data_IF_252692112332
#
_entry.id   IF_252692112332
#
_cell.length_a   1.000
_cell.length_b   1.000
_cell.length_c   1.000
_cell.angle_alpha   90.00
_cell.angle_beta   90.00
_cell.angle_gamma   90.00
#
_symmetry.space_group_name_H-M   'P 1'
#
loop_
_entity.id
_entity.type
_entity.pdbx_description
1 polymer ?
#
# COMPACT_ATOMS: atom_id res chain seq x y z
N UNK A 1 -65.22 16.14 -27.52
CA UNK A 1 -66.26 16.05 -26.86
C UNK A 1 -66.22 14.99 -26.03
N UNK A 2 -66.24 14.98 -24.88
CA UNK A 2 -67.48 16.14 -23.97
C UNK A 2 -66.69 15.82 -21.93
N UNK A 3 -66.87 16.91 -21.59
CA UNK A 3 -67.31 17.17 -20.23
C UNK A 3 -68.79 16.83 -20.31
N UNK A 4 -69.30 16.54 -18.68
CA UNK A 4 -69.04 17.47 -17.51
C UNK A 4 -69.15 15.91 -16.08
N UNK A 5 -69.22 16.53 -15.29
CA UNK A 5 -69.79 17.93 -14.29
C UNK A 5 -69.50 17.02 -13.17
N UNK A 6 -68.80 17.94 -11.99
CA UNK A 6 -69.64 18.61 -10.28
C UNK A 6 -70.27 17.73 -9.31
N UNK A 7 -69.56 17.48 -8.36
CA UNK A 7 -70.78 17.98 -6.94
C UNK A 7 -70.15 17.64 -5.88
N UNK A 8 -70.29 19.15 -5.57
CA UNK A 8 -69.79 19.83 -3.92
C UNK A 8 -70.60 18.71 -2.91
N UNK A 9 -70.13 19.11 -1.83
CA UNK A 9 -70.85 18.73 -0.64
C UNK A 9 -69.89 19.14 0.72
N UNK A 10 -69.82 20.00 1.17
CA UNK A 10 -69.79 20.41 2.44
C UNK A 10 -69.92 20.07 3.99
N UNK A 11 -68.91 20.54 4.58
CA UNK A 11 -68.54 21.53 6.02
C UNK A 11 -69.05 19.76 7.19
N UNK A 12 -68.11 19.85 8.04
CA UNK A 12 -68.43 19.93 9.34
C UNK A 12 -66.87 20.23 10.05
N UNK A 13 -66.96 21.38 10.39
CA UNK A 13 -66.46 21.83 11.56
C UNK A 13 -66.65 21.04 12.55
N UNK A 14 -65.21 20.05 13.47
CA UNK A 14 -65.55 19.33 14.99
C UNK A 14 -64.18 20.32 15.52
N UNK A 15 -64.02 20.85 16.28
CA UNK A 15 -63.40 21.51 17.07
C UNK A 15 -62.94 21.05 18.33
N UNK A 16 -61.78 19.65 18.31
CA UNK A 16 -61.66 19.26 19.08
C UNK A 16 -59.93 19.87 19.95
N UNK A 17 -60.40 20.53 20.89
CA UNK A 17 -58.94 20.74 21.89
C UNK A 17 -58.36 19.77 22.76
N UNK A 18 -57.51 19.55 22.32
CA UNK A 18 -55.90 18.42 22.76
C UNK A 18 -55.50 19.44 23.59
N UNK A 19 -55.21 18.56 24.49
CA UNK A 19 -54.47 19.13 25.48
C UNK A 19 -52.82 19.27 25.12
N UNK A 20 -51.76 20.22 25.39
CA UNK A 20 -50.19 19.77 24.79
C UNK A 20 -49.66 19.45 25.85
N UNK A 21 -49.50 18.03 25.50
CA UNK A 21 -47.95 17.53 26.14
C UNK A 21 -46.87 18.11 25.25
N UNK A 22 -46.28 19.02 26.34
CA UNK A 22 -45.07 19.13 25.95
C UNK A 22 -44.04 18.20 26.21
N UNK A 23 -43.37 17.20 24.99
CA UNK A 23 -42.23 16.46 25.47
C UNK A 23 -41.29 17.61 25.41
N UNK A 24 -40.16 17.41 26.44
CA UNK A 24 -38.77 17.85 26.46
C UNK A 24 -38.20 17.18 25.85
N UNK A 25 -37.68 17.32 24.58
CA UNK A 25 -36.81 16.53 24.00
C UNK A 25 -35.25 17.25 24.90
N UNK A 26 -35.04 16.11 25.76
CA UNK A 26 -33.63 15.91 25.95
C UNK A 26 -32.80 16.10 25.03
N UNK A 27 -32.12 17.51 24.56
CA UNK A 27 -31.11 17.28 23.82
C UNK A 27 -29.97 16.43 24.48
N UNK A 28 -29.82 15.44 24.02
CA UNK A 28 -28.35 14.82 23.78
C UNK A 28 -27.40 15.82 23.52
N UNK A 29 -26.05 16.29 24.24
CA UNK A 29 -25.01 16.72 24.08
C UNK A 29 -24.43 15.46 23.71
N UNK A 30 -23.89 16.76 22.36
CA UNK A 30 -22.54 15.52 21.14
C UNK A 30 -21.59 15.29 22.10
N UNK A 31 -21.65 14.28 21.99
CA UNK A 31 -20.87 13.14 22.58
C UNK A 31 -19.11 13.40 21.66
N UNK A 32 -18.22 13.70 22.50
CA UNK A 32 -17.01 13.87 22.06
C UNK A 32 -16.61 12.95 20.98
N UNK A 33 -15.71 13.68 19.86
CA UNK A 33 -15.66 12.12 19.28
C UNK A 33 -14.64 11.36 20.08
N UNK A 34 -14.71 10.06 19.86
CA UNK A 34 -13.93 8.78 20.44
C UNK A 34 -12.75 9.23 19.50
N UNK A 35 -11.42 8.97 20.11
CA UNK A 35 -9.94 9.38 19.68
C UNK A 35 -9.75 7.68 18.94
N UNK A 36 -10.16 8.25 17.56
CA UNK A 36 -9.79 6.99 17.04
C UNK A 36 -8.82 6.08 17.54
N UNK A 37 -8.61 5.01 17.39
CA UNK A 37 -7.74 4.02 18.58
C UNK A 37 -6.65 4.45 17.64
N UNK A 38 -5.00 5.32 18.32
CA UNK A 38 -4.10 5.08 17.89
C UNK A 38 -3.77 3.93 17.72
N UNK A 39 -3.31 3.40 16.50
CA UNK A 39 -2.78 1.62 16.21
C UNK A 39 -1.78 1.38 17.03
N UNK A 40 -1.80 0.54 17.87
CA UNK A 40 -0.10 0.86 18.52
C UNK A 40 0.90 0.36 17.52
N UNK A 41 2.00 1.40 17.81
CA UNK A 41 3.35 1.27 17.07
C UNK A 41 3.68 -0.44 16.71
N UNK A 42 3.66 -0.59 14.96
CA UNK A 42 3.84 -1.70 14.77
C UNK A 42 5.58 -2.19 15.60
N UNK A 43 5.91 -3.33 15.99
CA UNK A 43 6.74 -3.76 16.41
C UNK A 43 8.16 -3.68 15.00
N UNK A 44 9.17 -3.36 15.66
CA UNK A 44 10.60 -3.21 14.73
C UNK A 44 10.74 -4.54 13.89
N UNK A 45 10.72 -4.45 12.35
CA UNK A 45 11.07 -5.69 11.86
C UNK A 45 12.76 -5.90 12.11
N UNK A 46 12.70 -7.73 12.37
CA UNK A 46 14.14 -8.07 12.60
C UNK A 46 14.99 -8.48 11.36
N UNK A 47 16.43 -9.09 11.65
CA UNK A 47 16.52 -9.74 10.27
C UNK A 47 16.64 -11.38 10.86
N UNK A 48 16.07 -12.06 11.73
CA UNK A 48 15.66 -13.56 12.35
C UNK A 48 14.35 -13.26 11.22
N UNK A 49 13.38 -11.88 11.31
CA UNK A 49 12.00 -11.89 10.71
C UNK A 49 12.07 -12.41 9.41
N UNK A 50 13.36 -11.72 8.36
CA UNK A 50 13.55 -11.42 7.35
C UNK A 50 13.81 -12.96 6.86
N UNK A 51 15.30 -13.84 7.81
CA UNK A 51 15.83 -14.88 7.31
C UNK A 51 14.85 -16.00 7.33
N UNK A 52 13.39 -15.72 8.39
CA UNK A 52 12.56 -16.77 8.15
C UNK A 52 11.53 -16.48 6.72
N UNK A 53 11.10 -15.22 6.42
CA UNK A 53 10.40 -15.19 5.53
C UNK A 53 11.20 -15.53 3.62
N UNK A 54 12.18 -15.20 3.93
CA UNK A 54 13.42 -14.81 2.69
C UNK A 54 14.84 -16.09 2.88
N UNK A 55 15.23 -16.62 3.97
CA UNK A 55 16.20 -17.27 3.65
C UNK A 55 17.09 -15.90 3.91
N UNK A 56 18.35 -17.28 4.81
CA UNK A 56 20.08 -16.03 4.96
C UNK A 56 20.50 -15.53 4.26
N UNK A 57 19.88 -15.11 2.61
CA UNK A 57 20.86 -14.61 1.77
C UNK A 57 20.55 -13.25 2.02
N UNK A 58 19.34 -12.76 2.71
CA UNK A 58 18.65 -11.73 2.59
C UNK A 58 19.00 -10.65 4.13
N UNK A 59 19.40 -9.61 4.52
CA UNK A 59 19.33 -8.71 5.40
C UNK A 59 18.87 -7.34 5.45
N UNK A 60 18.64 -6.72 6.68
CA UNK A 60 17.60 -5.76 6.57
C UNK A 60 19.29 -4.53 6.11
N UNK A 61 18.68 -3.06 5.21
CA UNK A 61 19.38 -2.08 5.49
C UNK A 61 19.22 -1.62 6.36
N UNK A 62 20.15 -0.73 7.37
CA UNK A 62 20.39 0.13 8.34
C UNK A 62 19.82 1.52 7.33
N UNK A 63 19.13 2.47 7.39
CA UNK A 63 18.84 3.46 7.87
C UNK A 63 17.23 3.79 6.19
N UNK A 64 16.87 2.91 5.50
CA UNK A 64 15.80 3.10 4.84
C UNK A 64 14.73 2.62 6.28
N UNK A 65 13.64 3.19 6.14
CA UNK A 65 12.45 3.06 6.89
C UNK A 65 11.57 2.16 6.78
N UNK A 66 11.36 1.13 8.06
CA UNK A 66 10.24 -0.02 6.96
C UNK A 66 8.55 0.70 6.92
N UNK A 67 7.59 0.47 6.33
CA UNK A 67 6.71 0.55 5.91
C UNK A 67 5.94 -0.54 5.95
N UNK A 68 4.57 0.08 6.63
CA UNK A 68 3.29 -1.08 7.09
C UNK A 68 2.10 -0.18 6.25
N UNK A 69 1.67 -0.77 5.47
CA UNK A 69 0.29 -0.43 4.39
C UNK A 69 -0.32 -0.87 3.66
N UNK A 70 -1.53 -0.65 3.43
CA UNK A 70 -2.39 -2.27 2.48
C UNK A 70 -2.12 -1.56 0.99
N UNK A 71 -0.81 -2.26 0.33
CA UNK A 71 -0.51 -1.97 -1.17
C UNK A 71 -1.56 -1.96 -1.97
N UNK A 72 -1.82 -3.46 -1.98
CA UNK A 72 -2.58 -3.97 -2.93
C UNK A 72 -4.65 -3.83 -2.61
N UNK A 73 -4.75 -3.27 -1.72
CA UNK A 73 -5.95 -3.03 -1.59
C UNK A 73 -7.17 -4.05 -1.26
N UNK A 74 -6.26 -4.42 -0.35
CA UNK A 74 -7.43 -6.10 0.09
C UNK A 74 -7.76 -5.89 1.66
N UNK A 75 -7.46 -4.53 2.12
CA UNK A 75 -7.50 -4.18 3.61
C UNK A 75 -6.91 -5.28 4.71
N UNK A 76 -5.63 -5.47 4.52
CA UNK A 76 -4.84 -6.26 4.74
C UNK A 76 -3.09 -5.55 5.21
N UNK A 77 -2.55 -5.20 6.56
CA UNK A 77 -1.73 -4.58 6.13
C UNK A 77 -0.46 -5.18 5.49
N UNK A 78 0.41 -4.58 5.20
CA UNK A 78 1.59 -5.65 3.75
C UNK A 78 2.96 -4.79 4.89
N UNK A 79 4.18 -5.44 4.37
CA UNK A 79 5.25 -4.75 4.72
C UNK A 79 6.08 -4.71 3.58
N UNK A 80 6.94 -3.17 3.69
CA UNK A 80 7.61 -2.89 2.81
C UNK A 80 9.24 -2.46 3.46
N UNK A 81 10.19 -3.25 2.85
CA UNK A 81 11.93 -3.05 3.60
C UNK A 81 12.82 -3.11 2.75
N UNK A 82 13.99 -2.12 2.95
CA UNK A 82 15.34 -2.25 2.31
C UNK A 82 15.85 -3.24 2.51
N UNK A 83 16.44 -3.95 1.50
CA UNK A 83 17.63 -5.27 2.33
C UNK A 83 18.51 -5.22 1.26
N UNK A 84 20.16 -6.09 1.94
CA UNK A 84 20.77 -6.54 0.94
C UNK A 84 20.46 -7.96 0.96
N UNK A 85 20.81 -8.53 -0.59
CA UNK A 85 20.62 -10.15 -0.68
C UNK A 85 21.68 -10.56 -1.49
N UNK A 86 22.24 -11.65 -1.21
CA UNK A 86 23.72 -11.92 -1.98
C UNK A 86 23.50 -12.69 -3.22
N UNK A 87 22.48 -13.58 -3.29
CA UNK A 87 21.93 -14.05 -4.15
C UNK A 87 20.38 -14.20 -4.07
N UNK A 88 20.18 -13.50 -4.90
CA UNK A 88 18.30 -13.49 -4.56
C UNK A 88 17.29 -14.25 -5.39
N UNK A 89 18.32 -15.33 -6.11
CA UNK A 89 17.71 -16.27 -6.90
C UNK A 89 17.86 -17.81 -6.21
N UNK A 90 18.25 -17.55 -5.10
CA UNK A 90 18.38 -18.63 -4.44
C UNK A 90 17.24 -18.92 -3.54
N UNK A 91 17.32 -20.00 -2.85
CA UNK A 91 15.93 -20.07 -2.00
C UNK A 91 14.36 -19.75 -2.37
N UNK A 92 14.19 -19.25 -3.45
CA UNK A 92 12.99 -18.87 -3.74
C UNK A 92 11.45 -19.54 -3.65
N UNK A 93 11.91 -20.80 -4.19
CA UNK A 93 11.26 -21.76 -4.35
C UNK A 93 11.11 -22.11 -2.63
N UNK A 94 12.02 -23.07 -1.57
CA UNK A 94 11.74 -23.25 -0.27
C UNK A 94 11.08 -21.91 0.14
N UNK A 95 11.07 -20.81 0.43
CA UNK A 95 10.39 -19.66 1.24
C UNK A 95 9.50 -18.90 0.27
N UNK A 96 9.03 -19.96 -0.81
CA UNK A 96 8.26 -18.95 -1.58
C UNK A 96 7.76 -17.35 -1.96
N UNK A 97 8.75 -17.25 -2.25
CA UNK A 97 8.69 -16.01 -2.49
C UNK A 97 8.84 -15.55 -4.27
N UNK A 98 8.55 -14.61 -5.25
CA UNK A 98 8.94 -14.53 -6.28
C UNK A 98 10.12 -12.90 -6.30
N UNK A 99 11.20 -13.38 -7.06
CA UNK A 99 11.92 -12.27 -7.67
C UNK A 99 11.96 -11.91 -8.90
N UNK A 100 11.44 -10.64 -8.94
CA UNK A 100 10.71 -9.66 -9.60
C UNK A 100 12.46 -8.59 -9.95
N UNK A 101 12.12 -8.10 -11.41
CA UNK A 101 12.55 -7.04 -11.66
C UNK A 101 11.64 -5.91 -12.73
N UNK A 102 10.94 -5.21 -11.41
CA UNK A 102 10.18 -4.35 -12.62
C UNK A 102 10.50 -2.69 -13.16
N UNK A 103 11.99 -2.87 -12.87
CA UNK A 103 12.92 -1.74 -13.69
C UNK A 103 12.82 -2.17 -14.81
N UNK A 104 13.92 -3.32 -15.10
CA UNK A 104 14.12 -3.60 -16.58
C UNK A 104 12.46 -4.33 -17.00
N UNK A 105 11.70 -4.88 -16.33
CA UNK A 105 10.23 -5.33 -17.69
C UNK A 105 9.57 -3.45 -17.78
N UNK A 106 10.01 -2.42 -17.08
CA UNK A 106 9.46 -1.53 -17.61
C UNK A 106 10.61 -1.18 -19.23
N UNK A 107 11.31 -1.10 -19.09
CA UNK A 107 12.64 -1.18 -20.40
C UNK A 107 12.48 -2.18 -21.52
N UNK A 108 11.41 -3.35 -21.16
CA UNK A 108 11.57 -4.40 -22.37
C UNK A 108 12.16 -5.58 -21.85
N UNK A 109 12.61 -6.00 -20.30
CA UNK A 109 13.55 -6.45 -20.74
C UNK A 109 12.63 -7.40 -19.31
N UNK A 110 11.84 -8.69 -19.74
CA UNK A 110 11.22 -9.40 -18.63
C UNK A 110 11.40 -10.47 -18.01
N UNK A 111 12.63 -10.66 -18.33
CA UNK A 111 12.73 -12.24 -17.11
C UNK A 111 13.90 -11.89 -16.65
N UNK A 112 13.64 -12.38 -15.21
CA UNK A 112 14.94 -11.89 -13.83
C UNK A 112 15.83 -12.98 -14.54
N UNK A 113 15.75 -14.18 -15.06
CA UNK A 113 17.09 -15.05 -15.12
C UNK A 113 18.17 -14.24 -15.80
N UNK A 114 17.45 -13.87 -17.16
CA UNK A 114 18.12 -13.38 -18.23
C UNK A 114 18.76 -11.60 -17.83
N UNK A 115 17.98 -10.98 -17.26
CA UNK A 115 18.68 -9.47 -16.67
C UNK A 115 19.54 -9.55 -15.82
N UNK A 116 18.90 -10.63 -14.84
CA UNK A 116 19.28 -10.39 -13.36
C UNK A 116 21.55 -9.76 -13.54
N UNK A 117 21.70 -8.80 -13.95
CA UNK A 117 22.98 -8.25 -13.30
C UNK A 117 22.75 -7.52 -11.79
N UNK A 118 21.95 -8.32 -10.90
CA UNK A 118 21.89 -8.29 -9.80
C UNK A 118 23.49 -7.71 -9.23
N UNK A 119 24.87 -7.89 -10.04
CA UNK A 119 26.11 -7.78 -8.90
C UNK A 119 26.17 -6.11 -9.50
N UNK A 120 25.98 -5.31 -8.92
CA UNK A 120 26.42 -3.88 -9.11
C UNK A 120 27.29 -3.40 -8.94
N UNK A 121 28.57 -3.21 -9.78
CA UNK A 121 29.90 -2.99 -9.50
C UNK A 121 30.30 -1.56 -8.76
N UNK A 122 29.45 -1.00 -8.18
CA UNK A 122 29.10 0.39 -6.96
C UNK A 122 28.92 -0.83 -5.92
N UNK A 123 30.22 -0.74 -5.02
CA UNK A 123 29.79 -1.62 -3.81
C UNK A 123 28.42 -1.36 -3.00
N UNK A 124 28.12 -0.21 -2.83
CA UNK A 124 26.97 0.45 -2.01
C UNK A 124 25.76 0.42 -2.85
N UNK A 125 25.52 -0.13 -4.11
CA UNK A 125 24.57 -0.81 -4.68
C UNK A 125 24.86 -2.12 -4.82
N UNK A 126 25.70 -2.53 -4.00
CA UNK A 126 25.40 -4.28 -4.90
C UNK A 126 24.57 -5.04 -3.48
N UNK A 127 23.71 -5.84 -4.43
CA UNK A 127 22.28 -6.78 -3.39
C UNK A 127 21.60 -6.17 -3.13
N UNK A 128 21.67 -4.49 -3.13
CA UNK A 128 20.71 -3.46 -2.78
C UNK A 128 19.21 -4.37 -3.90
N UNK A 129 17.90 -4.28 -2.55
CA UNK A 129 16.52 -5.08 -3.24
C UNK A 129 15.57 -4.70 -2.09
N UNK A 130 14.49 -4.41 -2.66
CA UNK A 130 13.15 -4.11 -1.86
C UNK A 130 12.53 -5.46 -1.64
N UNK A 131 12.23 -5.59 -0.84
CA UNK A 131 11.06 -7.00 0.11
C UNK A 131 9.88 -6.19 0.47
N UNK A 132 8.98 -7.22 -0.20
CA UNK A 132 7.59 -6.61 -0.03
C UNK A 132 6.68 -8.27 0.40
N UNK A 133 5.74 -8.13 1.52
CA UNK A 133 5.21 -9.20 2.13
C UNK A 133 4.11 -8.51 1.67
N UNK A 134 2.92 -9.62 1.07
CA UNK A 134 1.27 -9.36 1.02
C UNK A 134 1.00 -9.57 2.32
N UNK A 135 0.20 -8.99 3.10
CA UNK A 135 -0.35 -10.05 4.30
C UNK A 135 -1.29 -10.34 3.90
N UNK A 136 -1.73 -11.17 5.55
CA UNK A 136 -2.94 -12.28 5.35
C UNK A 136 -3.55 -12.27 6.62
N UNK A 137 -4.74 -12.29 6.47
CA UNK A 137 -5.45 -12.45 8.17
C UNK A 137 -5.53 -11.59 8.91
N UNK A 138 -6.13 -11.73 10.38
CA UNK A 138 -5.33 -11.06 11.35
C UNK A 138 -3.79 -10.51 11.73
N UNK A 139 -3.64 -11.24 11.48
CA UNK A 139 -1.72 -10.98 11.63
C UNK A 139 -1.07 -10.13 10.44
N UNK A 140 -1.52 -9.86 9.58
CA UNK A 140 -1.37 -9.06 8.24
C UNK A 140 0.00 -9.53 7.87
N UNK A 141 0.58 -8.96 7.30
CA UNK A 141 2.60 -9.09 6.82
C UNK A 141 3.08 -10.26 7.88
N UNK A 142 2.73 -10.15 9.40
CA UNK A 142 3.70 -11.15 9.94
C UNK A 142 2.39 -12.85 10.48
N UNK A 143 1.84 -13.01 9.20
CA UNK A 143 1.32 -14.46 9.25
C UNK A 143 2.24 -15.05 9.21
N UNK A 144 2.23 -16.10 9.11
CA UNK A 144 3.21 -17.51 9.13
C UNK A 144 3.06 -17.14 7.49
N UNK A 145 2.13 -17.65 6.83
CA UNK A 145 1.87 -17.75 5.72
C UNK A 145 1.19 -16.25 4.93
N UNK A 146 2.27 -15.51 4.58
CA UNK A 146 1.68 -14.19 4.08
C UNK A 146 0.90 -14.85 2.76
N UNK A 147 -0.21 -13.82 2.18
CA UNK A 147 -0.85 -14.05 0.77
C UNK A 147 0.35 -13.85 -0.29
N UNK A 148 1.25 -13.36 -0.59
CA UNK A 148 2.77 -13.30 -1.51
C UNK A 148 3.58 -12.76 -0.90
N UNK A 149 4.63 -12.71 -0.99
CA UNK A 149 5.98 -12.27 -0.77
C UNK A 149 6.53 -11.88 -2.26
N UNK A 150 7.23 -10.88 -2.43
CA UNK A 150 7.82 -10.30 -3.75
C UNK A 150 9.86 -10.14 -3.00
N UNK A 151 10.67 -10.24 -3.77
CA UNK A 151 12.32 -9.66 -4.10
C UNK A 151 12.40 -8.71 -4.81
N UNK A 152 12.32 -7.65 -4.92
CA UNK A 152 12.31 -6.70 -6.05
C UNK A 152 14.33 -6.21 -6.25
N UNK A 153 14.16 -6.40 -7.38
CA UNK A 153 15.60 -6.40 -7.65
C UNK A 153 16.46 -5.22 -8.63
N UNK A 154 17.53 -4.54 -8.67
CA UNK A 154 17.96 -3.48 -10.07
C UNK A 154 17.05 -2.25 -9.51
N UNK A 155 16.60 -2.38 -8.75
CA UNK A 155 15.84 -1.14 -8.25
C UNK A 155 17.15 -0.01 -7.96
N UNK A 156 17.19 1.91 -7.91
CA UNK A 156 18.09 2.22 -7.84
C UNK A 156 17.14 2.99 -7.17
N UNK A 157 17.48 3.02 -5.52
CA UNK A 157 16.99 3.97 -4.75
C UNK A 157 18.42 4.31 -3.51
N UNK A 158 18.04 5.85 -2.71
CA UNK A 158 18.52 5.69 -1.27
C UNK A 158 17.53 6.07 -0.30
N UNK A 159 16.54 6.38 -1.00
CA UNK A 159 15.59 6.63 0.00
C UNK A 159 14.21 5.90 -0.72
N UNK A 160 12.94 5.32 0.20
CA UNK A 160 11.76 5.22 0.16
C UNK A 160 10.94 5.65 0.66
N UNK A 161 9.95 6.16 0.12
CA UNK A 161 8.88 6.65 0.67
C UNK A 161 7.60 5.97 -0.08
N UNK A 162 6.31 5.13 0.95
CA UNK A 162 5.00 5.17 0.84
C UNK A 162 4.08 6.23 0.89
N UNK A 163 3.61 6.46 -0.37
CA UNK A 163 2.47 7.76 -0.28
C UNK A 163 0.84 7.30 -1.37
N UNK A 164 0.14 7.47 -1.17
CA UNK A 164 -0.84 7.56 -2.06
C UNK A 164 -1.06 7.95 -3.85
N UNK A 165 -0.84 7.51 -4.51
CA UNK A 165 -1.23 8.04 -6.19
C UNK A 165 -2.33 7.65 -6.53
N UNK A 166 -2.21 8.83 -8.16
CA UNK A 166 -3.76 8.31 -8.77
C UNK A 166 -3.81 7.90 -9.87
N UNK A 167 -3.75 6.50 -9.70
CA UNK A 167 -3.51 5.34 -11.23
C UNK A 167 -4.68 5.80 -12.05
N UNK A 168 -5.40 6.55 -13.15
CA UNK A 168 -6.17 6.42 -13.93
C UNK A 168 -7.23 7.26 -12.88
N UNK A 169 -8.26 5.87 -12.52
CA UNK A 169 -9.45 6.67 -11.51
C UNK A 169 -9.52 6.05 -9.89
N UNK A 170 -8.55 5.34 -9.78
CA UNK A 170 -8.40 4.66 -8.43
C UNK A 170 -6.81 4.98 -7.75
N UNK A 171 -7.00 5.04 -6.50
CA UNK A 171 -6.11 5.51 -5.54
C UNK A 171 -5.58 4.51 -5.24
N UNK A 172 -4.30 4.41 -5.16
CA UNK A 172 -3.30 2.86 -4.95
C UNK A 172 -1.89 3.38 -3.96
N UNK A 173 -1.42 2.76 -3.34
CA UNK A 173 -0.37 3.00 -2.99
C UNK A 173 1.01 3.00 -3.78
N UNK A 174 1.66 3.73 -3.75
CA UNK A 174 3.24 3.83 -4.52
C UNK A 174 4.58 3.78 -3.59
N UNK A 175 5.27 3.15 -3.97
CA UNK A 175 6.58 2.95 -2.93
C UNK A 175 7.19 3.91 -3.81
N UNK A 176 7.82 5.18 -3.58
CA UNK A 176 8.35 6.22 -4.21
C UNK A 176 9.91 6.21 -3.73
N UNK A 177 10.97 6.15 -4.88
CA UNK A 177 12.50 6.14 -5.01
C UNK A 177 12.64 6.87 -5.23
N UNK A 178 14.00 7.27 -4.73
CA UNK A 178 14.80 8.79 -4.67
C UNK A 178 16.20 8.35 -4.87
N UNK A 179 17.05 8.20 -6.34
CA UNK A 179 18.32 8.39 -6.22
C UNK A 179 19.24 9.77 -6.48
N UNK A 180 19.89 10.17 -5.43
CA UNK A 180 20.47 11.46 -5.97
C UNK A 180 22.00 10.98 -5.87
N UNK A 181 22.68 11.04 -6.71
CA UNK A 181 23.88 11.26 -7.32
C UNK A 181 24.32 12.63 -7.21
N UNK A 182 25.84 12.35 -7.95
CA UNK A 182 26.67 13.80 -7.97
C UNK A 182 25.88 14.31 -9.66
N UNK A 183 25.47 15.61 -9.18
CA UNK A 183 24.40 16.55 -10.12
C UNK A 183 22.81 15.79 -10.77
N UNK A 184 22.51 14.54 -10.11
CA UNK A 184 21.75 14.31 -10.79
C UNK A 184 21.00 13.44 -9.44
N UNK A 185 19.06 13.86 -9.57
CA UNK A 185 18.19 13.26 -8.74
C UNK A 185 17.30 12.37 -9.92
N UNK A 186 17.32 11.39 -9.48
CA UNK A 186 16.00 10.70 -10.03
C UNK A 186 15.05 10.04 -9.31
N UNK A 187 14.42 10.49 -9.77
CA UNK A 187 12.54 9.64 -8.80
C UNK A 187 12.11 8.59 -10.01
N UNK A 188 11.18 7.80 -8.97
CA UNK A 188 10.33 6.56 -9.65
C UNK A 188 9.56 6.19 -8.35
N UNK A 189 8.91 5.67 -8.97
CA UNK A 189 7.81 4.76 -8.05
C UNK A 189 7.74 3.09 -8.55
N UNK A 190 7.21 2.58 -7.70
CA UNK A 190 6.84 1.04 -7.68
C UNK A 190 5.61 1.17 -7.40
N UNK A 191 4.28 0.19 -8.07
CA UNK A 191 2.97 0.23 -7.52
C UNK A 191 1.87 -1.07 -7.87
N UNK A 192 1.45 -1.66 -6.93
CA UNK A 192 0.92 -2.73 -7.10
C UNK A 192 -0.52 -2.19 -7.89
N UNK A 193 -0.77 -2.61 -9.83
CA UNK A 193 -1.60 -2.86 -10.65
C UNK A 193 -3.34 -3.70 -10.18
N UNK A 194 -3.05 -4.21 -9.36
CA UNK A 194 -4.02 -5.28 -9.16
C UNK A 194 -3.24 -6.74 -9.70
N UNK A 195 -2.45 -7.07 -10.32
CA UNK A 195 -1.58 -8.01 -11.02
C UNK A 195 -0.44 -8.43 -10.81
N UNK A 196 0.21 -7.19 -10.44
CA UNK A 196 1.94 -7.11 -11.03
C UNK A 196 2.20 -5.77 -10.41
N UNK A 197 3.73 -5.73 -9.81
CA UNK A 197 4.27 -4.98 -9.19
C UNK A 197 4.92 -3.73 -10.90
N UNK A 198 4.61 -2.63 -11.25
CA UNK A 198 5.18 -2.00 -12.34
C UNK A 198 5.79 -0.88 -11.81
N UNK A 199 6.83 -0.25 -12.39
CA UNK A 199 7.78 0.69 -12.49
C UNK A 199 7.24 1.87 -13.37
N UNK A 200 7.49 2.97 -12.60
CA UNK A 200 7.42 4.51 -13.80
C UNK A 200 8.14 5.15 -13.19
N UNK A 201 8.79 5.70 -14.28
CA UNK A 201 9.80 7.13 -13.74
C UNK A 201 9.22 8.11 -13.97
N UNK A 202 9.75 8.78 -12.91
CA UNK A 202 8.66 10.26 -12.38
C UNK A 202 9.69 11.41 -13.15
N UNK A 203 10.99 11.55 -13.32
CA UNK A 203 11.91 12.45 -13.33
C UNK A 203 13.00 12.17 -13.12
N UNK A 204 14.24 12.92 -14.11
CA UNK A 204 15.06 13.47 -13.37
C UNK A 204 15.44 15.03 -13.37
N UNK A 205 16.33 15.65 -12.16
CA UNK A 205 16.37 16.51 -12.28
C UNK A 205 18.02 16.89 -12.17
N UNK A 206 18.45 17.52 -13.02
CA UNK A 206 20.29 17.84 -13.29
C UNK A 206 19.92 19.39 -12.10
N UNK A 207 21.16 19.78 -11.37
CA UNK A 207 21.29 20.52 -10.81
C UNK A 207 22.92 21.23 -11.16
#
# INVERSE_FOLDING_TARGET
>A
MSYPKYLLSAIAALVMITSGSILLAAQSKPQPPVPAHAKAPSPAVTNEFIHKQFGDNCSLMAGPPQFVADLDDDGVDDLVVAARCVNPMADQGEYAFRVIDPYHAFFGFGDVRITSNFASDVPERRGVSLLIIHGAGDDAWRAETPKAKFLMINLPFKTITVKKMVLKKRTVLGIYMEETGEGESTSSVVFWDGKKYKYQQLGSTME
#
